data_IF_656717876298
#
_entry.id   IF_656717876298
#
_cell.length_a   1.000
_cell.length_b   1.000
_cell.length_c   1.000
_cell.angle_alpha   90.00
_cell.angle_beta   90.00
_cell.angle_gamma   90.00
#
_symmetry.space_group_name_H-M   'P 1'
#
loop_
_entity.id
_entity.type
_entity.pdbx_description
1 polymer ?
#
# COMPACT_ATOMS: atom_id res chain seq x y z
N UNK A 1 -8.02 3.84 4.63
CA UNK A 1 -6.74 4.38 4.33
C UNK A 1 -7.62 6.37 4.38
N UNK A 2 -6.73 6.84 5.21
CA UNK A 2 -6.79 8.35 5.00
C UNK A 2 -5.60 8.86 4.41
N UNK A 3 -6.36 9.99 3.39
CA UNK A 3 -5.40 10.88 2.98
C UNK A 3 -6.09 12.15 3.36
N UNK A 4 -4.76 13.39 4.02
CA UNK A 4 -4.92 14.82 3.89
C UNK A 4 -3.62 15.58 2.95
N UNK A 5 -3.89 16.70 2.76
CA UNK A 5 -3.18 17.01 1.71
C UNK A 5 -3.97 18.94 1.66
N UNK A 6 -2.66 19.36 1.34
CA UNK A 6 -2.84 21.06 1.51
C UNK A 6 -1.81 21.19 0.21
N UNK A 7 -2.83 22.60 -0.21
CA UNK A 7 -1.97 23.38 -1.36
C UNK A 7 -1.35 24.53 -0.95
N UNK A 8 -0.32 24.83 -1.14
CA UNK A 8 0.04 26.29 -0.85
C UNK A 8 1.51 27.03 -2.27
N UNK A 9 0.60 28.49 -1.93
CA UNK A 9 1.58 29.19 -2.98
C UNK A 9 1.96 30.33 -2.36
N UNK A 10 3.25 30.93 -2.48
CA UNK A 10 3.33 31.93 -2.54
C UNK A 10 3.13 32.91 -3.78
N UNK A 11 3.29 34.61 -3.06
CA UNK A 11 3.27 35.21 -3.89
C UNK A 11 4.14 35.35 -5.09
N UNK A 12 3.59 36.00 -6.37
CA UNK A 12 4.69 36.06 -7.70
C UNK A 12 4.20 34.71 -8.31
N UNK A 13 5.55 34.31 -9.16
CA UNK A 13 5.70 33.24 -9.70
C UNK A 13 5.99 32.06 -9.58
N UNK A 14 5.92 31.73 -8.33
CA UNK A 14 6.62 30.76 -7.46
C UNK A 14 5.25 29.62 -7.89
N UNK A 15 5.89 28.13 -8.47
CA UNK A 15 4.31 27.33 -8.36
C UNK A 15 4.17 26.79 -6.95
N UNK A 16 2.95 26.50 -7.23
CA UNK A 16 2.37 26.02 -5.89
C UNK A 16 2.79 24.72 -5.38
N UNK A 17 2.68 24.27 -4.44
CA UNK A 17 3.22 22.58 -3.88
C UNK A 17 1.81 22.20 -3.07
N UNK A 18 1.91 21.09 -3.46
CA UNK A 18 0.95 20.14 -3.10
C UNK A 18 2.03 19.62 -1.80
N UNK A 19 1.53 19.35 -0.46
CA UNK A 19 2.41 18.37 0.90
C UNK A 19 1.11 17.59 1.09
N UNK A 20 1.17 16.32 0.89
CA UNK A 20 0.02 15.05 1.57
C UNK A 20 0.76 14.11 2.06
N UNK A 21 0.16 13.67 3.04
CA UNK A 21 0.24 12.57 3.91
C UNK A 21 -1.25 10.97 4.20
N UNK A 22 -0.46 9.88 3.96
CA UNK A 22 -1.58 9.05 3.62
C UNK A 22 -1.05 8.05 5.13
N UNK A 23 -2.16 7.32 5.07
CA UNK A 23 -2.27 6.81 6.30
C UNK A 23 -2.99 5.23 6.16
N UNK A 24 -2.53 4.04 6.99
CA UNK A 24 -3.22 3.34 6.98
C UNK A 24 -3.46 3.17 8.38
N UNK A 25 -5.15 2.62 8.56
CA UNK A 25 -5.38 2.41 10.03
C UNK A 25 -5.13 0.82 10.23
N UNK A 26 -4.79 0.29 11.41
CA UNK A 26 -4.68 -0.55 12.05
C UNK A 26 -5.03 -1.77 11.47
N UNK A 27 -6.77 -2.00 11.36
CA UNK A 27 -6.98 -3.09 10.68
C UNK A 27 -6.90 -3.69 8.84
N UNK A 28 -6.02 -1.88 8.29
CA UNK A 28 -5.74 -2.00 7.30
C UNK A 28 -4.49 -3.14 7.67
N UNK A 29 -3.87 -2.34 8.13
CA UNK A 29 -2.38 -3.13 8.22
C UNK A 29 -2.47 -4.45 8.08
N UNK A 30 -3.17 -4.99 9.41
CA UNK A 30 -2.96 -6.68 9.63
C UNK A 30 -3.63 -7.03 8.35
N UNK A 31 -3.96 -6.85 7.65
CA UNK A 31 -4.46 -7.69 6.01
C UNK A 31 -3.36 -7.64 4.97
N UNK A 32 -2.00 -7.04 5.54
CA UNK A 32 -0.44 -7.18 5.05
C UNK A 32 -0.87 -7.27 3.25
N UNK A 33 -1.78 -6.01 2.90
CA UNK A 33 -2.22 -5.86 1.55
C UNK A 33 -0.74 -5.38 0.93
N UNK A 34 -0.59 -6.27 -0.42
CA UNK A 34 0.80 -5.49 -1.09
C UNK A 34 0.49 -3.60 -1.56
N UNK A 35 1.32 -2.84 -1.77
CA UNK A 35 1.33 -1.65 -1.70
C UNK A 35 0.82 -1.06 -3.86
N UNK A 36 -0.69 -0.47 -3.07
CA UNK A 36 -1.04 -0.53 -4.64
C UNK A 36 -0.79 0.96 -5.29
N UNK A 37 -0.55 0.92 -6.54
CA UNK A 37 0.15 2.35 -7.15
C UNK A 37 -1.09 2.63 -8.24
N UNK A 38 -1.57 4.07 -8.25
CA UNK A 38 -2.13 4.66 -9.43
C UNK A 38 -1.32 5.59 -10.00
N UNK A 39 -1.86 5.90 -11.52
CA UNK A 39 -0.79 6.67 -12.05
C UNK A 39 -1.80 8.42 -11.62
N UNK A 40 -1.29 9.38 -11.63
CA UNK A 40 -2.42 10.62 -11.44
C UNK A 40 -2.58 11.19 -12.50
N UNK A 41 -3.39 12.33 -12.08
CA UNK A 41 -3.56 13.36 -13.05
C UNK A 41 -2.97 14.11 -13.07
N UNK A 42 -2.06 14.15 -12.15
CA UNK A 42 -1.04 15.58 -11.58
C UNK A 42 -0.07 15.06 -12.71
N UNK A 43 0.09 16.53 -13.75
CA UNK A 43 1.08 16.49 -14.58
C UNK A 43 2.87 16.76 -13.86
N UNK A 44 3.56 15.62 -14.80
CA UNK A 44 5.13 15.96 -14.21
C UNK A 44 5.83 17.13 -15.06
N UNK A 45 6.49 18.52 -14.44
CA UNK A 45 6.80 19.37 -14.60
C UNK A 45 8.40 19.02 -15.32
N UNK A 46 8.48 20.21 -16.31
CA UNK A 46 9.45 19.56 -17.20
C UNK A 46 10.94 20.31 -16.73
N UNK A 47 10.64 20.98 -15.44
CA UNK A 47 12.25 21.25 -14.64
C UNK A 47 11.19 21.24 -13.36
N UNK A 48 11.24 20.21 -12.41
CA UNK A 48 10.47 19.98 -11.73
C UNK A 48 11.56 20.84 -10.36
N UNK A 49 12.45 20.92 -9.94
CA UNK A 49 13.40 20.86 -9.31
C UNK A 49 13.43 23.16 -8.94
N UNK A 50 12.94 23.83 -10.17
CA UNK A 50 12.38 25.10 -10.10
C UNK A 50 11.28 25.25 -9.29
N UNK A 51 11.32 26.58 -8.48
CA UNK A 51 10.34 26.62 -7.62
C UNK A 51 9.61 27.67 -7.92
N UNK A 52 9.86 28.33 -9.08
CA UNK A 52 9.18 29.20 -10.13
C UNK A 52 9.00 28.93 -11.32
N UNK A 53 8.01 29.93 -12.30
CA UNK A 53 8.21 29.94 -13.61
C UNK A 53 7.54 31.19 -14.09
N UNK A 54 8.18 31.34 -14.86
CA UNK A 54 7.99 33.08 -15.97
C UNK A 54 6.65 32.80 -16.88
N UNK A 55 5.93 33.73 -17.38
CA UNK A 55 5.17 33.91 -17.84
C UNK A 55 5.96 33.56 -19.49
N UNK A 56 5.12 32.56 -20.39
CA UNK A 56 5.29 32.47 -21.36
C UNK A 56 6.87 31.07 -21.33
N UNK A 57 6.79 30.74 -20.21
CA UNK A 57 7.74 29.36 -19.97
C UNK A 57 7.60 27.89 -19.53
N UNK A 58 7.76 26.92 -20.27
CA UNK A 58 7.79 25.40 -19.53
C UNK A 58 6.40 25.11 -19.25
N UNK A 59 5.26 25.23 -18.24
CA UNK A 59 4.06 24.95 -18.29
C UNK A 59 3.26 26.27 -18.07
N UNK A 60 3.67 27.33 -18.16
CA UNK A 60 2.85 28.40 -18.67
C UNK A 60 2.88 28.76 -19.90
N UNK A 61 3.59 28.62 -20.70
CA UNK A 61 3.13 28.17 -22.64
C UNK A 61 1.72 28.03 -22.94
N UNK A 62 1.73 28.61 -23.46
CA UNK A 62 0.29 28.82 -24.52
C UNK A 62 0.01 27.65 -25.01
N UNK A 63 1.09 26.70 -25.10
CA UNK A 63 0.76 25.24 -26.06
C UNK A 63 1.81 24.28 -25.06
N UNK A 64 1.81 24.72 -23.71
CA UNK A 64 2.08 23.57 -23.18
C UNK A 64 0.97 22.35 -22.86
N UNK A 65 1.64 20.88 -23.48
CA UNK A 65 0.97 19.80 -22.91
C UNK A 65 1.67 18.88 -22.43
N UNK A 66 1.01 18.73 -21.15
CA UNK A 66 1.67 17.73 -20.20
C UNK A 66 1.79 16.08 -21.16
N UNK A 67 3.22 15.92 -20.69
CA UNK A 67 3.40 14.74 -21.00
C UNK A 67 3.56 13.56 -20.25
N UNK A 68 3.96 13.36 -19.04
CA UNK A 68 4.35 12.60 -17.98
C UNK A 68 3.49 12.77 -17.02
N UNK A 69 3.25 11.99 -16.31
CA UNK A 69 1.71 12.40 -14.74
C UNK A 69 2.73 11.74 -13.80
N UNK A 70 2.65 12.18 -12.14
CA UNK A 70 3.15 11.23 -11.05
C UNK A 70 2.57 9.99 -10.78
N UNK A 71 2.79 9.52 -9.68
CA UNK A 71 2.67 8.08 -9.23
C UNK A 71 2.12 7.96 -8.02
N UNK A 72 1.22 7.71 -7.46
CA UNK A 72 0.63 7.70 -6.08
C UNK A 72 0.83 6.32 -5.54
N UNK A 73 1.45 6.14 -4.46
CA UNK A 73 1.12 4.50 -4.08
C UNK A 73 0.86 4.85 -2.25
N UNK A 74 0.45 3.60 -2.11
CA UNK A 74 0.02 3.59 -1.15
C UNK A 74 0.84 3.25 -0.10
N UNK A 75 0.89 3.46 1.32
CA UNK A 75 2.11 3.16 2.24
C UNK A 75 1.90 1.50 2.20
N UNK A 76 3.49 1.28 2.53
CA UNK A 76 3.47 0.27 2.72
C UNK A 76 3.48 -0.36 4.21
N UNK A 77 2.36 -1.45 3.81
CA UNK A 77 1.48 -1.71 5.35
C UNK A 77 2.35 -1.91 6.84
N UNK A 78 3.50 -2.08 6.50
CA UNK A 78 4.73 -2.35 7.55
C UNK A 78 4.70 -1.00 8.16
N UNK A 79 5.10 0.02 7.31
CA UNK A 79 5.03 1.28 7.66
C UNK A 79 3.94 2.02 8.28
N UNK A 80 2.94 1.72 7.62
CA UNK A 80 1.60 2.59 7.60
C UNK A 80 1.27 3.80 7.09
N UNK A 81 2.65 4.42 6.51
CA UNK A 81 2.29 5.98 6.63
C UNK A 81 3.46 5.99 5.16
N UNK A 82 3.22 7.00 4.73
CA UNK A 82 3.88 7.85 3.85
C UNK A 82 3.62 9.16 3.47
N UNK A 83 4.40 10.44 3.44
CA UNK A 83 4.25 11.62 3.24
C UNK A 83 5.28 11.99 2.12
N UNK A 84 4.55 12.84 1.52
CA UNK A 84 5.36 13.99 -0.02
C UNK A 84 4.93 15.32 -0.32
N UNK A 85 5.76 15.30 -1.24
CA UNK A 85 4.89 17.08 -1.70
C UNK A 85 5.60 16.76 -3.64
N UNK A 86 4.75 17.54 -4.46
CA UNK A 86 4.50 17.50 -5.71
C UNK A 86 4.71 19.62 -6.21
N UNK A 87 5.35 19.52 -6.99
CA UNK A 87 4.78 21.05 -7.74
C UNK A 87 4.10 21.03 -8.44
N UNK A 88 3.15 21.57 -8.21
CA UNK A 88 2.21 21.82 -9.26
C UNK A 88 2.20 22.99 -10.20
N UNK A 89 1.41 22.81 -11.81
CA UNK A 89 1.72 23.73 -12.15
C UNK A 89 1.09 25.16 -12.05
N UNK A 90 1.68 26.48 -12.13
CA UNK A 90 1.05 27.66 -12.01
C UNK A 90 -0.61 27.41 -12.95
N UNK A 91 -1.35 28.08 -12.26
CA UNK A 91 -2.48 28.35 -12.57
C UNK A 91 -2.99 29.29 -11.72
N UNK A 92 -3.80 30.44 -12.87
CA UNK A 92 -4.21 32.01 -11.76
C UNK A 92 -5.53 31.67 -11.00
N UNK A 93 -6.38 30.75 -11.78
CA UNK A 93 -7.48 30.25 -10.70
C UNK A 93 -7.30 30.15 -9.51
N UNK A 94 -5.84 29.34 -9.27
CA UNK A 94 -5.56 28.58 -8.17
C UNK A 94 -6.17 26.96 -7.84
N UNK A 95 -6.93 26.70 -8.85
CA UNK A 95 -8.25 25.20 -8.29
C UNK A 95 -7.20 24.06 -9.42
N UNK A 96 -6.71 23.03 -8.87
CA UNK A 96 -6.12 21.85 -9.14
C UNK A 96 -7.48 20.55 -8.60
N UNK A 97 -8.46 20.45 -9.35
CA UNK A 97 -9.08 19.16 -9.18
C UNK A 97 -8.53 17.97 -9.61
N UNK A 98 -7.36 17.78 -10.40
CA UNK A 98 -6.93 16.64 -10.28
C UNK A 98 -6.38 15.93 -9.35
N UNK A 99 -5.97 17.32 -8.37
CA UNK A 99 -4.97 16.39 -6.99
C UNK A 99 -6.30 15.70 -6.07
N UNK A 100 -7.68 16.12 -5.95
CA UNK A 100 -8.96 15.07 -5.27
C UNK A 100 -8.92 13.91 -6.12
N UNK A 101 -9.29 14.28 -7.35
CA UNK A 101 -9.76 13.15 -8.63
C UNK A 101 -8.69 12.19 -8.25
N UNK A 102 -6.96 12.29 -8.12
CA UNK A 102 -6.12 11.47 -8.41
C UNK A 102 -6.26 10.74 -7.06
N UNK A 103 -6.73 11.38 -5.48
CA UNK A 103 -6.33 10.79 -4.63
C UNK A 103 -7.61 9.94 -4.19
N UNK A 104 -8.70 10.18 -4.68
CA UNK A 104 -10.31 9.28 -4.78
C UNK A 104 -9.84 8.21 -5.34
N UNK A 105 -8.82 8.27 -6.80
CA UNK A 105 -9.10 7.05 -7.44
C UNK A 105 -8.20 5.78 -7.24
N UNK A 106 -6.93 6.58 -6.14
CA UNK A 106 -5.94 5.59 -5.29
C UNK A 106 -6.70 5.11 -4.17
N UNK A 107 -7.81 5.80 -3.83
CA UNK A 107 -8.31 4.84 -2.38
C UNK A 107 -9.50 3.71 -2.95
N UNK A 108 -10.01 4.39 -3.81
CA UNK A 108 -11.08 3.18 -4.26
C UNK A 108 -10.47 2.19 -4.58
N UNK A 109 -9.23 1.95 -5.16
CA UNK A 109 -8.58 1.07 -5.86
C UNK A 109 -8.01 0.32 -4.41
N UNK A 110 -7.44 1.21 -3.64
CA UNK A 110 -7.23 -0.06 -2.47
C UNK A 110 -8.32 -0.31 -1.88
N UNK A 111 -9.79 0.51 -1.51
CA UNK A 111 -10.43 0.06 -0.95
C UNK A 111 -11.44 -1.49 -1.62
N UNK A 112 -10.78 -1.55 -3.07
CA UNK A 112 -11.41 -2.93 -3.49
C UNK A 112 -10.53 -3.70 -3.55
N UNK A 113 -9.13 -3.54 -2.68
CA UNK A 113 -8.04 -4.64 -2.33
C UNK A 113 -8.49 -4.96 -0.81
N UNK A 114 -8.71 -3.84 -0.38
CA UNK A 114 -8.94 -4.67 1.51
C UNK A 114 -10.47 -4.79 1.39
N UNK A 115 -11.45 -5.11 0.40
CA UNK A 115 -12.56 -5.68 0.48
C UNK A 115 -11.98 -7.29 -0.02
N UNK A 116 -11.36 -7.20 -0.71
CA UNK A 116 -10.65 -8.67 -1.50
C UNK A 116 -10.26 -9.41 -0.56
N UNK A 117 -9.27 -8.97 0.33
CA UNK A 117 -8.50 -9.27 1.76
C UNK A 117 -9.43 -9.74 2.49
N UNK A 118 -10.14 -9.02 2.92
CA UNK A 118 -11.07 -9.38 4.49
C UNK A 118 -12.16 -10.25 3.85
N UNK A 119 -11.89 -10.66 2.59
CA UNK A 119 -13.08 -11.67 2.57
C UNK A 119 -12.18 -13.09 2.14
N UNK A 120 -11.04 -13.11 2.42
CA UNK A 120 -10.20 -14.15 2.96
C UNK A 120 -10.45 -14.72 4.26
N UNK A 121 -11.61 -15.12 5.14
CA UNK A 121 -11.47 -15.55 7.01
C UNK A 121 -10.30 -16.54 7.25
N UNK A 122 -9.83 -15.99 8.03
CA UNK A 122 -8.80 -17.12 9.15
C UNK A 122 -9.49 -18.59 9.08
N UNK A 123 -8.46 -18.95 8.42
CA UNK A 123 -8.91 -20.90 8.87
C UNK A 123 -7.60 -21.28 10.13
N UNK A 124 -8.12 -22.63 10.91
CA UNK A 124 -7.26 -23.09 11.83
C UNK A 124 -7.60 -24.24 12.00
N UNK A 125 -6.66 -25.31 11.23
CA UNK A 125 -6.81 -26.94 10.87
C UNK A 125 -5.49 -27.48 12.22
N UNK A 126 -6.34 -28.47 13.16
CA UNK A 126 -5.55 -28.88 13.94
C UNK A 126 -5.79 -30.18 13.56
N UNK A 127 -4.56 -31.15 13.26
CA UNK A 127 -4.65 -32.40 13.08
C UNK A 127 -3.75 -33.19 14.36
N UNK A 128 -3.75 -34.48 14.78
CA UNK A 128 -3.09 -35.08 15.67
C UNK A 128 -3.22 -36.65 14.98
N UNK A 129 -1.87 -37.26 15.04
CA UNK A 129 -2.33 -38.47 14.22
C UNK A 129 -0.65 -39.05 15.61
N UNK A 130 -2.08 -40.24 15.77
CA UNK A 130 -1.48 -41.19 16.95
C UNK A 130 -0.87 -42.40 16.49
N UNK A 131 -0.16 -43.26 16.92
CA UNK A 131 0.14 -44.34 16.29
C UNK A 131 -0.97 -45.56 16.26
N UNK A 132 -1.01 -46.25 14.41
CA UNK A 132 -2.30 -46.46 14.40
C UNK A 132 -2.19 -48.26 15.08
N UNK A 133 -3.34 -48.35 15.70
CA UNK A 133 -3.78 -49.81 16.06
C UNK A 133 -2.77 -50.85 16.13
N UNK A 134 -2.99 -50.97 14.34
CA UNK A 134 -2.12 -52.09 14.05
C UNK A 134 -0.70 -51.87 14.75
N UNK A 135 0.03 -51.44 13.93
CA UNK A 135 1.25 -50.39 14.79
C UNK A 135 1.90 -50.65 16.30
N UNK A 136 0.55 -50.18 17.00
CA UNK A 136 0.83 -50.27 18.74
C UNK A 136 0.27 -51.52 18.81
N UNK A 137 -0.71 -52.51 18.08
CA UNK A 137 -0.45 -53.64 18.17
C UNK A 137 0.50 -54.94 18.35
N UNK A 138 1.58 -54.59 17.08
CA UNK A 138 2.67 -55.36 16.56
C UNK A 138 3.76 -54.85 17.78
N UNK A 139 3.83 -53.53 18.18
CA UNK A 139 5.01 -52.91 19.20
C UNK A 139 4.34 -53.42 20.26
N UNK A 140 3.29 -53.80 20.75
CA UNK A 140 2.93 -53.52 22.67
C UNK A 140 3.21 -55.23 22.31
N UNK A 141 3.49 -56.36 21.19
CA UNK A 141 3.72 -58.17 21.36
C UNK A 141 5.00 -58.10 21.60
N UNK A 142 5.83 -57.13 20.83
CA UNK A 142 7.18 -56.94 20.71
C UNK A 142 8.05 -56.64 22.61
N UNK A 143 6.94 -55.90 22.99
CA UNK A 143 7.76 -55.23 24.09
C UNK A 143 7.05 -55.98 25.15
N UNK A 144 6.39 -56.44 24.88
CA UNK A 144 5.76 -57.89 26.30
C UNK A 144 6.66 -58.86 26.35
N UNK A 145 7.02 -59.24 24.88
CA UNK A 145 7.84 -60.61 24.70
C UNK A 145 9.15 -60.15 25.62
N UNK A 146 9.56 -58.92 25.32
CA UNK A 146 11.22 -58.62 25.60
C UNK A 146 11.24 -58.50 27.36
N UNK A 147 9.86 -57.96 27.68
CA UNK A 147 10.55 -57.60 28.89
C UNK A 147 9.77 -58.93 30.09
N UNK A 148 9.35 -60.11 29.26
CA UNK A 148 9.35 -61.29 30.20
C UNK A 148 10.48 -62.00 29.78
N UNK A 149 11.20 -62.05 28.51
CA UNK A 149 12.51 -62.59 28.73
C UNK A 149 13.19 -61.62 29.67
N UNK A 150 13.40 -60.80 29.90
CA UNK A 150 14.22 -60.13 31.03
C UNK A 150 13.93 -60.33 32.75
N UNK A 151 12.66 -60.89 32.54
CA UNK A 151 12.33 -61.66 34.24
C UNK A 151 13.02 -62.95 34.29
N UNK A 152 13.20 -63.41 33.10
CA UNK A 152 13.49 -65.31 33.21
C UNK A 152 15.17 -65.14 33.06
N UNK A 153 15.78 -64.15 33.17
CA UNK A 153 17.10 -63.85 33.41
C UNK A 153 17.59 -63.21 34.50
#
# INVERSE_FOLDING_TARGET
MKISWEIKKKRGNYRPVLTYTMTLESFEKSLAIHAVSVKSFIPRLPRPHENFCLPGENERHPHWIPKRFHIFQVPYFKAGETSGFIRLPYRESGKYPEVETSFRQLRDTYEEKVCEAYGQGPFENRGNLDISAETREHVAAKVTANRLLAIFN
#
